data_IF_448941654849
#
_entry.id   IF_448941654849
#
_cell.length_a   1.000
_cell.length_b   1.000
_cell.length_c   1.000
_cell.angle_alpha   90.00
_cell.angle_beta   90.00
_cell.angle_gamma   90.00
#
_symmetry.space_group_name_H-M   'P 1'
#
loop_
_entity.id
_entity.type
_entity.pdbx_description
1 polymer ?
#
# COMPACT_ATOMS: atom_id res chain seq x y z
N UNK A 1 -3.81 5.33 11.70
CA UNK A 1 -2.72 6.57 10.71
C UNK A 1 -2.42 5.13 9.39
N UNK A 2 -1.03 5.92 8.50
CA UNK A 2 -0.87 5.13 7.22
C UNK A 2 0.56 4.44 8.07
N UNK A 3 1.21 4.14 9.41
CA UNK A 3 2.28 3.49 9.68
C UNK A 3 2.07 2.25 8.98
N UNK A 4 1.29 1.41 9.31
CA UNK A 4 1.57 0.11 8.47
C UNK A 4 1.64 0.22 7.00
N UNK A 5 1.19 1.28 6.32
CA UNK A 5 1.45 1.06 4.79
C UNK A 5 3.23 1.41 4.90
N UNK A 6 3.56 2.93 5.31
CA UNK A 6 4.84 3.16 5.44
C UNK A 6 5.98 2.04 5.91
N UNK A 7 5.69 1.57 6.95
CA UNK A 7 6.71 0.51 7.50
C UNK A 7 6.53 -0.29 6.05
N UNK A 8 5.50 -1.02 5.34
CA UNK A 8 5.82 -1.76 4.31
C UNK A 8 6.44 -1.79 2.90
N UNK A 9 6.73 -0.03 2.54
CA UNK A 9 7.40 0.68 1.58
C UNK A 9 8.51 0.54 1.58
N UNK A 10 9.61 -0.15 2.50
CA UNK A 10 11.00 -0.03 2.76
C UNK A 10 10.89 -1.86 2.41
N UNK A 11 9.92 -2.55 2.66
CA UNK A 11 10.23 -4.03 3.12
C UNK A 11 9.99 -4.94 1.30
N UNK A 12 9.30 -4.38 0.37
CA UNK A 12 9.16 -5.60 -0.72
C UNK A 12 9.09 -4.58 -1.78
N UNK A 13 10.06 -4.82 -2.90
CA UNK A 13 9.91 -3.46 -3.82
C UNK A 13 10.35 -2.05 -3.54
N UNK A 14 11.05 -1.56 -4.42
CA UNK A 14 11.61 -0.27 -3.64
C UNK A 14 10.77 0.88 -3.69
N UNK A 15 10.07 0.86 -3.05
CA UNK A 15 8.69 1.86 -2.30
C UNK A 15 7.28 1.01 -3.19
N UNK A 16 7.35 0.06 -3.17
CA UNK A 16 6.39 -0.65 -3.72
C UNK A 16 5.30 -1.12 -3.14
N UNK A 17 4.18 -1.33 -3.79
CA UNK A 17 3.11 -2.25 -2.58
C UNK A 17 2.53 -3.46 -3.01
N UNK A 18 3.05 -4.63 -1.80
CA UNK A 18 2.61 -5.65 -2.78
C UNK A 18 1.20 -5.84 -3.25
N UNK A 19 1.20 -6.78 -4.06
CA UNK A 19 0.06 -7.60 -4.44
C UNK A 19 -1.11 -7.79 -3.47
N UNK A 20 -0.07 -9.32 -2.81
CA UNK A 20 -0.79 -9.98 -1.91
C UNK A 20 -0.18 -10.00 -0.71
N UNK A 21 -0.65 -9.93 0.78
CA UNK A 21 -0.14 -10.38 2.06
C UNK A 21 -0.42 -11.83 2.74
N UNK A 22 0.56 -12.46 3.33
CA UNK A 22 0.36 -13.71 4.03
C UNK A 22 -1.21 -12.86 5.39
N UNK A 23 -1.92 -13.78 5.44
CA UNK A 23 -2.96 -14.18 6.65
C UNK A 23 -2.87 -13.99 7.69
N UNK A 24 -1.32 -14.50 7.70
CA UNK A 24 -0.79 -14.84 9.59
C UNK A 24 0.28 -14.22 9.35
N UNK A 25 0.30 -13.68 10.85
CA UNK A 25 1.59 -12.55 11.10
C UNK A 25 2.81 -13.60 10.95
N UNK A 26 3.55 -12.38 10.61
CA UNK A 26 3.90 -11.54 10.44
C UNK A 26 3.72 -10.56 9.26
N UNK A 27 2.27 -11.19 8.22
CA UNK A 27 1.84 -10.88 7.15
C UNK A 27 2.85 -10.34 6.04
N UNK A 28 3.59 -11.37 5.80
CA UNK A 28 4.88 -11.39 4.17
C UNK A 28 4.15 -10.80 2.92
N UNK A 29 4.44 -9.60 2.63
CA UNK A 29 4.08 -9.43 0.82
C UNK A 29 4.82 -10.47 0.00
N UNK A 30 4.01 -10.63 -0.83
CA UNK A 30 4.44 -11.61 -1.92
C UNK A 30 3.15 -11.25 -3.35
N UNK A 31 3.68 -11.81 -4.15
CA UNK A 31 3.65 -11.46 -5.41
C UNK A 31 4.27 -10.35 -6.48
N UNK A 32 4.11 -9.54 -7.42
CA UNK A 32 4.05 -8.43 -8.09
C UNK A 32 3.95 -7.26 -7.00
N UNK A 33 5.30 -6.11 -6.75
CA UNK A 33 5.84 -5.60 -6.11
C UNK A 33 5.23 -4.05 -6.52
N UNK A 34 4.97 -4.30 -7.70
CA UNK A 34 4.09 -2.67 -8.32
C UNK A 34 3.40 -2.68 -9.52
N UNK A 35 2.17 -2.94 -8.71
CA UNK A 35 0.93 -3.58 -9.76
C UNK A 35 0.84 -2.00 -9.66
N UNK A 36 -0.12 -1.31 -10.97
CA UNK A 36 -0.91 0.00 -10.77
C UNK A 36 -2.02 -0.11 -9.97
N UNK A 37 -3.15 -1.24 -9.82
CA UNK A 37 -4.35 -1.06 -8.62
C UNK A 37 -3.66 -0.59 -7.57
N UNK A 38 -3.00 -1.36 -6.91
CA UNK A 38 -2.57 -1.20 -5.47
C UNK A 38 -2.33 0.53 -5.54
N UNK A 39 -1.13 0.78 -5.98
CA UNK A 39 -1.00 2.42 -5.92
C UNK A 39 -2.18 3.42 -6.60
N UNK A 40 -3.15 3.13 -7.42
CA UNK A 40 -4.30 3.25 -7.78
C UNK A 40 -5.03 3.45 -6.34
N UNK A 41 -5.33 2.46 -5.79
CA UNK A 41 -5.81 2.18 -4.55
C UNK A 41 -5.95 3.03 -3.66
N UNK A 42 -4.93 3.94 -3.26
CA UNK A 42 -4.42 4.33 -2.04
C UNK A 42 -4.14 6.09 -2.64
N UNK A 43 -3.87 6.23 -3.73
CA UNK A 43 -4.10 7.12 -4.51
C UNK A 43 -5.62 7.84 -4.40
N UNK A 44 -6.41 6.96 -4.70
CA UNK A 44 -8.21 7.54 -4.78
C UNK A 44 -8.41 7.76 -3.10
N UNK A 45 -8.24 6.96 -1.90
CA UNK A 45 -8.57 6.97 -1.05
C UNK A 45 -7.55 8.46 -0.27
N UNK A 46 -6.53 9.05 -0.76
CA UNK A 46 -5.50 9.58 -0.41
C UNK A 46 -5.95 11.07 -1.29
N UNK A 47 -6.82 11.05 -2.45
CA UNK A 47 -7.69 12.45 -3.48
C UNK A 47 -8.95 12.29 -2.65
N UNK A 48 -9.53 11.48 -2.49
CA UNK A 48 -10.82 11.87 -1.80
C UNK A 48 -11.33 12.15 -0.24
N UNK A 49 -9.73 11.88 0.52
CA UNK A 49 -10.15 12.72 1.30
C UNK A 49 -9.22 13.88 1.51
N UNK A 50 -8.61 14.09 0.54
CA UNK A 50 -8.38 16.00 0.19
C UNK A 50 -9.40 16.81 -0.37
N UNK A 51 -10.45 15.88 -0.87
CA UNK A 51 -11.83 16.57 -1.60
C UNK A 51 -12.39 17.00 -0.34
N UNK A 52 -11.98 16.71 1.07
CA UNK A 52 -13.10 17.23 1.94
C UNK A 52 -12.39 18.37 2.77
N UNK A 53 -11.48 18.88 2.60
CA UNK A 53 -10.34 19.84 3.00
C UNK A 53 -10.52 21.33 1.85
N UNK A 54 -11.59 21.64 1.45
CA UNK A 54 -12.13 22.99 0.79
C UNK A 54 -12.59 23.55 1.87
#
# INVERSE_FOLDING_TARGET
>A
DFSALLSHLSEYGVNGIGEIFDGNEPHRPDGCPWQAWSVAEVLRVLTNEKGATG
#
